data_IF_872040053553
#
_entry.id   IF_872040053553
#
_cell.length_a   1.000
_cell.length_b   1.000
_cell.length_c   1.000
_cell.angle_alpha   90.00
_cell.angle_beta   90.00
_cell.angle_gamma   90.00
#
_symmetry.space_group_name_H-M   'P 1'
#
loop_
_entity.id
_entity.type
_entity.pdbx_description
1 polymer ?
#
# COMPACT_ATOMS: atom_id res chain seq x y z
N UNK A 1 0.31 46.10 43.52
CA UNK A 1 -0.41 45.80 42.53
C UNK A 1 0.44 45.57 41.49
N UNK A 2 0.83 46.79 40.96
CA UNK A 2 2.22 46.01 39.54
C UNK A 2 2.52 45.32 39.48
N UNK A 3 3.21 44.92 40.14
CA UNK A 3 4.07 43.71 40.23
C UNK A 3 3.72 42.45 39.82
N UNK A 4 2.35 42.22 40.94
CA UNK A 4 1.56 40.88 40.68
C UNK A 4 0.73 41.25 39.23
N UNK A 5 0.33 42.25 38.78
CA UNK A 5 -0.08 42.78 37.46
C UNK A 5 0.83 41.83 36.34
N UNK A 6 2.02 42.27 36.49
CA UNK A 6 3.38 41.51 35.37
C UNK A 6 3.37 40.14 35.69
N UNK A 7 3.15 39.44 36.64
CA UNK A 7 3.67 38.37 37.32
C UNK A 7 2.64 37.32 36.55
N UNK A 8 1.24 37.50 36.30
CA UNK A 8 0.30 37.17 35.55
C UNK A 8 0.19 37.26 34.09
N UNK A 9 0.90 38.43 33.46
CA UNK A 9 0.32 38.80 32.24
C UNK A 9 1.73 37.81 31.85
N UNK A 10 3.18 37.23 32.54
CA UNK A 10 4.08 36.27 32.50
C UNK A 10 3.68 34.90 32.31
N UNK A 11 2.95 34.32 33.20
CA UNK A 11 2.40 33.64 33.38
C UNK A 11 1.65 32.63 31.95
N UNK A 12 0.37 34.21 31.77
CA UNK A 12 -0.75 33.66 30.31
C UNK A 12 0.57 33.45 29.08
N UNK A 13 1.90 34.55 28.95
CA UNK A 13 2.73 34.49 27.75
C UNK A 13 3.33 32.78 27.90
N UNK A 14 3.92 32.41 28.99
CA UNK A 14 4.39 31.29 28.89
C UNK A 14 2.90 29.91 28.95
N UNK A 15 1.89 29.82 29.14
CA UNK A 15 1.26 29.47 29.45
C UNK A 15 0.34 29.13 27.26
N UNK A 16 0.83 30.33 26.82
CA UNK A 16 0.36 30.70 24.95
C UNK A 16 1.27 29.64 24.46
N UNK A 17 2.70 29.80 24.72
CA UNK A 17 3.75 29.67 24.52
C UNK A 17 3.75 27.74 24.25
N UNK A 18 3.56 27.32 25.40
CA UNK A 18 3.47 25.73 25.80
C UNK A 18 2.06 25.30 25.30
N UNK A 19 1.24 26.15 24.40
CA UNK A 19 0.23 25.84 23.77
C UNK A 19 0.40 25.61 22.16
N UNK A 20 1.37 26.37 21.89
CA UNK A 20 1.68 26.60 20.35
C UNK A 20 3.06 25.89 20.16
N UNK A 21 4.08 24.88 21.15
CA UNK A 21 4.45 24.04 20.79
C UNK A 21 4.16 22.35 20.09
N UNK A 22 2.81 22.73 19.71
CA UNK A 22 2.26 21.34 19.15
C UNK A 22 3.46 21.60 17.57
N UNK A 23 4.86 21.75 17.53
CA UNK A 23 5.15 21.48 16.35
C UNK A 23 4.82 19.95 15.89
N UNK A 24 4.35 19.89 14.55
CA UNK A 24 3.95 18.43 13.80
C UNK A 24 5.45 17.83 14.44
N UNK A 25 5.24 16.71 14.70
CA UNK A 25 6.51 16.09 15.07
C UNK A 25 6.36 14.81 14.14
N UNK A 26 7.05 15.11 13.26
CA UNK A 26 7.03 13.77 12.30
C UNK A 26 7.35 12.98 12.45
N UNK A 27 6.60 11.76 13.03
CA UNK A 27 6.83 10.30 13.32
C UNK A 27 7.70 10.07 13.29
N UNK A 28 8.71 9.45 14.27
CA UNK A 28 9.99 8.73 14.43
C UNK A 28 9.97 7.75 13.41
N UNK A 29 10.52 7.31 12.17
CA UNK A 29 10.53 6.43 11.40
C UNK A 29 9.87 4.66 12.62
N UNK A 30 10.84 4.82 13.19
CA UNK A 30 10.14 3.42 14.06
C UNK A 30 8.81 3.69 14.66
N UNK A 31 8.44 4.75 14.91
CA UNK A 31 6.95 5.13 15.05
C UNK A 31 5.92 5.24 14.01
N UNK A 32 6.26 5.08 12.67
CA UNK A 32 5.69 5.16 11.68
C UNK A 32 5.76 3.65 11.11
N UNK A 33 7.00 2.63 11.01
CA UNK A 33 6.84 1.28 11.21
C UNK A 33 5.50 0.53 12.24
N UNK A 34 5.41 1.11 13.58
CA UNK A 34 4.05 0.65 14.67
C UNK A 34 3.38 1.05 14.11
N UNK A 35 2.84 2.40 13.96
CA UNK A 35 1.28 2.74 13.30
C UNK A 35 1.38 2.31 11.27
N UNK A 36 2.30 1.50 10.89
CA UNK A 36 1.75 0.80 9.63
C UNK A 36 1.57 -0.51 10.30
N UNK A 37 2.55 -1.36 11.02
CA UNK A 37 1.72 -2.59 11.54
C UNK A 37 0.60 -2.83 11.93
N UNK A 38 -0.04 -1.54 12.85
CA UNK A 38 -1.42 -1.56 13.35
C UNK A 38 -2.55 -1.23 12.07
N UNK A 39 -1.80 -0.55 11.18
CA UNK A 39 -2.78 -0.66 9.92
C UNK A 39 -2.85 -1.63 9.13
N UNK A 40 -1.84 -2.91 8.37
CA UNK A 40 -1.40 -3.79 8.01
C UNK A 40 -2.66 -5.10 9.25
N UNK A 41 -2.42 -4.87 10.11
CA UNK A 41 -3.57 -5.97 11.25
C UNK A 41 -5.02 -5.09 10.87
N UNK A 42 -5.23 -4.10 11.25
CA UNK A 42 -6.92 -3.93 11.37
C UNK A 42 -7.41 -4.47 9.86
N UNK A 43 -6.25 -4.19 8.82
CA UNK A 43 -6.70 -4.76 7.27
C UNK A 43 -6.86 -6.42 7.31
N UNK A 44 -6.51 -7.35 7.87
CA UNK A 44 -6.14 -8.05 8.12
C UNK A 44 -4.74 -9.00 7.17
N UNK A 45 -3.87 -8.08 7.28
CA UNK A 45 -2.44 -8.84 6.68
C UNK A 45 -1.57 -9.56 7.80
N UNK A 46 -1.79 -10.18 8.38
CA UNK A 46 -1.16 -10.56 9.69
C UNK A 46 0.13 -11.79 9.40
N UNK A 47 0.24 -12.27 8.22
CA UNK A 47 1.29 -13.28 7.91
C UNK A 47 2.25 -12.26 7.28
N UNK A 48 1.79 -11.27 6.73
CA UNK A 48 3.01 -9.98 5.99
C UNK A 48 3.65 -9.65 7.80
N UNK A 49 2.74 -8.87 8.49
CA UNK A 49 3.35 -8.14 9.77
C UNK A 49 4.48 -9.04 10.00
N UNK A 50 3.81 -10.65 10.29
CA UNK A 50 4.95 -11.73 10.95
C UNK A 50 6.30 -11.84 10.36
N UNK A 51 6.30 -11.50 8.73
CA UNK A 51 7.41 -11.73 8.18
C UNK A 51 8.25 -10.19 8.37
N UNK A 52 7.75 -8.89 8.79
CA UNK A 52 8.22 -7.72 8.91
C UNK A 52 9.17 -7.59 9.99
N UNK A 53 8.14 -8.58 11.27
CA UNK A 53 8.99 -8.93 12.30
C UNK A 53 10.13 -9.63 12.52
N UNK A 54 10.40 -11.06 11.43
CA UNK A 54 11.72 -11.80 11.31
C UNK A 54 12.46 -11.03 10.85
N UNK A 55 11.79 -10.25 10.06
CA UNK A 55 13.24 -9.16 9.32
C UNK A 55 12.85 -8.02 8.39
N UNK A 56 13.14 -7.11 9.92
CA UNK A 56 12.53 -5.52 9.43
C UNK A 56 13.52 -5.29 8.57
N UNK A 57 13.24 -4.52 7.78
CA UNK A 57 13.65 -3.64 6.45
C UNK A 57 14.67 -2.58 6.89
N UNK A 58 15.79 -2.37 6.16
CA UNK A 58 16.46 -1.29 6.79
C UNK A 58 15.74 0.56 6.78
N UNK A 59 16.20 1.10 7.03
CA UNK A 59 15.66 2.46 7.19
C UNK A 59 15.37 3.53 6.38
N UNK A 60 14.65 2.84 5.07
CA UNK A 60 13.80 3.46 4.09
C UNK A 60 12.55 4.01 3.74
N UNK A 61 12.71 4.97 2.73
CA UNK A 61 11.19 5.50 2.53
C UNK A 61 10.57 3.87 1.18
N UNK A 62 9.30 3.32 1.70
CA UNK A 62 8.63 2.11 1.28
C UNK A 62 7.85 1.83 0.94
N UNK A 63 7.33 1.34 0.14
CA UNK A 63 5.48 0.58 -0.08
C UNK A 63 5.61 -0.31 -0.22
N UNK A 64 4.53 -1.27 0.39
CA UNK A 64 4.75 -2.93 0.94
C UNK A 64 3.73 -3.04 -0.02
N UNK A 65 4.26 -3.88 -0.74
CA UNK A 65 3.19 -5.02 -1.54
C UNK A 65 2.77 -6.40 -1.31
N UNK A 66 1.60 -6.16 -0.21
CA UNK A 66 1.27 -7.65 0.67
C UNK A 66 0.36 -8.13 -0.13
N UNK A 67 0.83 -9.35 -0.32
CA UNK A 67 -0.15 -10.26 -0.32
C UNK A 67 -1.17 -10.79 0.86
N UNK A 68 -2.11 -11.13 0.49
CA UNK A 68 -3.33 -11.42 1.30
C UNK A 68 -2.77 -12.91 2.41
N UNK A 69 -3.16 -12.85 3.55
CA UNK A 69 -2.82 -14.26 4.33
C UNK A 69 -3.36 -15.45 3.53
N UNK A 70 -3.99 -16.05 2.58
CA UNK A 70 -4.71 -17.07 1.67
C UNK A 70 -3.88 -17.10 0.84
N UNK A 71 -3.12 -16.20 0.34
CA UNK A 71 -2.29 -16.10 -0.74
C UNK A 71 -0.52 -16.71 0.07
N UNK A 72 -0.26 -16.10 1.15
CA UNK A 72 1.21 -16.46 1.93
C UNK A 72 0.72 -18.03 2.47
N UNK A 73 -0.37 -18.21 3.06
CA UNK A 73 -0.06 -19.67 3.38
C UNK A 73 -0.30 -20.77 1.96
N UNK A 74 -0.07 -20.37 0.61
CA UNK A 74 0.06 -21.64 0.10
C UNK A 74 1.61 -21.10 -0.85
N UNK A 75 2.04 -20.19 -0.43
CA UNK A 75 3.67 -19.60 -0.34
C UNK A 75 4.45 -20.31 -0.32
N UNK A 76 5.41 -21.26 -1.35
CA UNK A 76 6.62 -21.51 -1.05
C UNK A 76 7.85 -20.86 -0.42
N UNK A 77 7.96 -19.97 0.53
CA UNK A 77 9.03 -19.79 1.71
C UNK A 77 10.00 -20.13 1.25
N UNK A 78 10.38 -21.17 1.08
CA UNK A 78 11.74 -22.26 1.37
C UNK A 78 12.24 -21.77 0.19
N UNK A 79 12.67 -20.88 -0.59
CA UNK A 79 12.56 -21.09 -1.80
C UNK A 79 13.70 -19.66 -1.82
N UNK A 80 13.32 -18.64 -0.80
CA UNK A 80 14.54 -17.51 -0.44
C UNK A 80 14.26 -16.89 0.83
N UNK A 81 15.08 -15.89 1.27
CA UNK A 81 15.10 -15.71 2.15
C UNK A 81 13.95 -14.64 2.77
N UNK A 82 13.97 -14.67 4.05
CA UNK A 82 12.54 -13.62 4.35
C UNK A 82 12.61 -12.47 3.95
N UNK A 83 13.93 -11.61 4.31
CA UNK A 83 14.78 -10.47 3.52
C UNK A 83 14.00 -9.94 1.78
N UNK A 84 14.78 -11.25 1.21
CA UNK A 84 14.37 -11.32 -0.29
C UNK A 84 13.23 -11.38 -0.47
N UNK A 85 12.32 -12.10 -0.21
CA UNK A 85 10.51 -12.01 -0.18
C UNK A 85 10.36 -10.39 0.00
N UNK A 86 10.64 -9.92 1.37
CA UNK A 86 10.16 -8.50 1.30
C UNK A 86 10.38 -7.34 0.59
N UNK A 87 11.68 -7.48 0.18
CA UNK A 87 12.51 -6.76 -0.72
C UNK A 87 11.84 -6.91 -2.16
N UNK A 88 11.21 -7.63 -2.73
CA UNK A 88 10.75 -7.85 -3.87
C UNK A 88 9.38 -7.67 -3.53
N UNK A 89 8.56 -8.07 -2.52
CA UNK A 89 7.39 -6.99 -2.14
C UNK A 89 7.60 -5.93 -1.75
N UNK A 90 8.19 -4.76 -2.10
CA UNK A 90 8.16 -3.35 -1.33
C UNK A 90 8.67 -2.78 -2.86
N UNK A 91 8.35 -1.59 -2.85
CA UNK A 91 9.05 -0.13 -4.01
C UNK A 91 9.94 0.69 -2.85
N UNK A 92 11.23 0.69 -3.44
CA UNK A 92 12.10 1.70 -1.91
C UNK A 92 11.27 3.17 -2.55
N UNK A 93 10.13 3.74 -2.14
CA UNK A 93 9.89 4.92 -2.35
C UNK A 93 8.19 5.07 -1.11
N UNK A 94 7.89 5.80 -0.76
CA UNK A 94 6.58 5.79 0.08
C UNK A 94 5.25 6.53 -1.49
N UNK A 95 4.65 5.19 -2.01
CA UNK A 95 3.87 6.00 -2.97
C UNK A 95 2.79 5.32 -2.12
N UNK A 96 1.50 6.42 -2.47
CA UNK A 96 0.40 6.52 -2.33
C UNK A 96 -0.45 5.61 -3.63
N UNK A 97 -1.58 5.01 -3.73
CA UNK A 97 -2.37 4.28 -4.88
C UNK A 97 -2.20 5.82 -6.01
N UNK A 98 -2.67 7.01 -5.78
CA UNK A 98 -3.01 8.17 -6.20
C UNK A 98 -0.94 8.34 -7.02
N UNK A 99 -0.11 7.87 -6.80
CA UNK A 99 0.83 8.42 -7.15
C UNK A 99 1.29 7.18 -8.14
N UNK A 100 0.94 6.24 -7.91
CA UNK A 100 0.97 5.38 -8.81
C UNK A 100 0.31 5.27 -10.14
N UNK A 101 -1.00 5.79 -9.70
CA UNK A 101 -1.73 6.01 -11.17
C UNK A 101 -1.51 6.79 -12.20
N UNK A 102 -0.30 7.81 -11.35
CA UNK A 102 -0.29 9.13 -12.63
C UNK A 102 0.92 8.47 -13.49
N UNK A 103 1.81 7.14 -13.12
CA UNK A 103 2.59 6.10 -13.64
C UNK A 103 1.76 5.91 -15.06
N UNK A 104 2.91 6.06 -16.24
CA UNK A 104 2.03 5.36 -17.50
C UNK A 104 1.87 4.16 -17.88
N UNK A 105 1.00 3.12 -18.73
CA UNK A 105 0.76 1.89 -18.56
C UNK A 105 2.08 1.13 -19.07
N UNK A 106 2.64 0.25 -19.34
CA UNK A 106 4.06 0.33 -19.35
C UNK A 106 5.62 0.71 -19.14
N UNK A 107 5.10 1.16 -18.37
CA UNK A 107 6.84 1.82 -17.92
C UNK A 107 7.22 0.79 -16.48
N UNK A 108 8.19 0.99 -16.01
CA UNK A 108 8.95 0.21 -15.13
C UNK A 108 9.16 1.21 -13.52
N UNK A 109 8.93 0.23 -13.14
CA UNK A 109 9.49 1.06 -11.98
C UNK A 109 10.74 -0.16 -11.16
N UNK A 110 11.39 0.40 -9.90
CA UNK A 110 12.21 -0.79 -9.36
C UNK A 110 11.49 -1.02 -8.28
N UNK A 111 11.61 -2.25 -7.54
CA UNK A 111 11.33 -2.69 -6.25
C UNK A 111 12.88 -2.82 -5.67
N UNK A 112 12.64 -2.99 -3.84
CA UNK A 112 13.88 -2.90 -3.09
C UNK A 112 14.57 -3.54 -3.74
N UNK A 113 14.18 -5.14 -4.35
CA UNK A 113 15.12 -5.76 -4.26
C UNK A 113 15.91 -5.58 -5.28
N UNK A 114 17.56 -6.25 -5.62
CA UNK A 114 18.11 -5.28 -6.39
C UNK A 114 17.91 -5.71 -8.00
N UNK A 115 18.09 -5.09 -9.13
CA UNK A 115 18.01 -5.42 -10.69
C UNK A 115 16.32 -6.35 -11.11
N UNK A 116 15.49 -6.08 -9.80
CA UNK A 116 13.87 -6.36 -10.21
C UNK A 116 12.80 -5.38 -10.41
N UNK A 117 12.50 -5.09 -11.45
CA UNK A 117 11.80 -3.47 -11.65
C UNK A 117 10.28 -4.44 -11.90
N UNK A 118 9.37 -4.10 -11.78
CA UNK A 118 8.12 -4.31 -11.80
C UNK A 118 7.29 -3.19 -13.03
N UNK A 119 6.91 -3.92 -13.89
CA UNK A 119 5.68 -3.18 -14.76
C UNK A 119 4.37 -3.41 -14.64
N UNK A 120 4.25 -1.68 -15.01
CA UNK A 120 3.04 -1.19 -14.58
C UNK A 120 1.98 -1.83 -15.40
N UNK A 121 0.51 -2.34 -15.45
CA UNK A 121 -0.09 -2.05 -16.19
C UNK A 121 -1.46 -1.30 -15.83
N UNK A 122 -1.70 0.13 -16.27
CA UNK A 122 -2.83 0.74 -15.84
C UNK A 122 -3.83 0.98 -16.57
N UNK A 123 -5.10 -0.18 -16.37
CA UNK A 123 -6.30 -0.46 -17.20
C UNK A 123 -7.74 0.52 -16.28
N UNK A 124 -7.28 1.61 -15.70
CA UNK A 124 -8.18 2.31 -14.80
C UNK A 124 -8.83 1.92 -13.37
N UNK A 125 -9.53 2.48 -12.93
CA UNK A 125 -10.14 2.88 -11.62
C UNK A 125 -10.01 1.57 -10.62
N UNK A 126 -10.19 0.12 -11.14
CA UNK A 126 -10.17 -1.13 -10.45
C UNK A 126 -9.11 -2.00 -11.22
N UNK A 127 -7.79 -1.76 -12.12
CA UNK A 127 -7.37 -2.59 -12.87
C UNK A 127 -5.64 -2.30 -12.71
N UNK A 128 -5.36 -2.06 -11.84
CA UNK A 128 -3.78 -1.85 -11.18
C UNK A 128 -3.02 -3.07 -11.06
N UNK A 129 -1.88 -2.80 -12.18
CA UNK A 129 -1.20 -4.31 -12.00
C UNK A 129 0.07 -4.09 -11.71
N UNK A 130 0.75 -4.52 -11.38
CA UNK A 130 2.17 -4.92 -10.96
C UNK A 130 2.99 -6.48 -11.51
N UNK A 131 3.64 -6.36 -12.31
CA UNK A 131 3.99 -7.72 -12.80
C UNK A 131 2.99 -8.80 -13.28
N UNK A 132 1.96 -8.51 -13.47
CA UNK A 132 0.23 -9.49 -13.71
C UNK A 132 -0.20 -9.56 -12.44
N UNK A 133 0.58 -9.06 -11.31
CA UNK A 133 -0.23 -9.31 -10.01
C UNK A 133 -1.51 -7.64 -9.89
N UNK A 134 -2.12 -7.90 -9.25
CA UNK A 134 -3.30 -7.08 -9.24
C UNK A 134 -3.10 -6.18 -8.00
N UNK A 135 -3.35 -4.85 -7.93
CA UNK A 135 -3.28 -4.50 -6.46
C UNK A 135 -4.90 -4.08 -6.02
N UNK A 136 -5.35 -4.67 -4.81
CA UNK A 136 -6.92 -5.45 -4.61
C UNK A 136 -7.05 -4.03 -3.13
N UNK A 137 -6.40 -3.62 -2.53
CA UNK A 137 -6.44 -3.11 -1.34
C UNK A 137 -5.09 -1.85 -1.17
N UNK A 138 -5.77 -0.85 -2.31
CA UNK A 138 -5.15 0.03 -2.09
C UNK A 138 -4.95 1.12 -0.71
N UNK A 139 -4.00 2.21 -0.84
CA UNK A 139 -3.56 3.13 0.61
C UNK A 139 -3.94 2.31 2.28
N UNK A 140 -3.73 1.28 1.84
CA UNK A 140 -3.82 0.68 3.76
C UNK A 140 -3.35 1.22 4.61
N UNK A 141 -1.70 1.75 4.52
CA UNK A 141 -0.86 2.60 5.59
C UNK A 141 -0.97 3.90 5.23
N UNK A 142 -1.18 4.91 5.67
CA UNK A 142 -1.87 6.81 5.35
C UNK A 142 -1.61 6.84 6.66
N UNK A 143 -0.84 6.51 7.93
CA UNK A 143 -0.84 7.74 8.90
C UNK A 143 0.64 7.68 8.83
N UNK A 144 1.20 7.09 8.67
CA UNK A 144 2.31 7.38 8.35
C UNK A 144 2.79 8.15 7.27
N UNK A 145 4.50 8.50 7.54
CA UNK A 145 4.83 9.43 6.19
C UNK A 145 5.43 8.92 5.28
N UNK A 146 6.73 7.37 5.94
CA UNK A 146 7.57 7.37 5.31
C UNK A 146 7.46 5.62 4.79
N UNK A 147 5.95 5.27 5.49
CA UNK A 147 5.39 3.78 4.54
C UNK A 147 4.39 3.94 4.34
N UNK A 148 3.95 3.11 3.12
CA UNK A 148 2.64 2.84 2.35
C UNK A 148 2.50 1.26 2.03
N UNK A 149 1.23 1.17 2.08
CA UNK A 149 0.97 -0.28 2.05
C UNK A 149 -0.26 -0.20 1.03
N UNK A 150 0.22 -1.31 0.17
CA UNK A 150 -1.10 -2.17 -0.91
C UNK A 150 -1.19 -3.29 -1.05
N UNK A 151 -2.39 -3.54 -0.86
CA UNK A 151 -2.53 -5.50 -1.32
C UNK A 151 -2.65 -5.82 -2.30
N UNK A 152 -2.04 -6.82 -2.42
CA UNK A 152 -2.17 -7.34 -3.74
C UNK A 152 -2.71 -8.90 -4.07
N UNK A 153 -2.93 -9.48 -5.16
CA UNK A 153 -4.14 -10.67 -5.45
C UNK A 153 -3.09 -11.87 -5.37
N UNK A 154 -2.08 -11.92 -5.18
CA UNK A 154 -0.76 -12.62 -5.83
C UNK A 154 0.42 -12.38 -5.25
N UNK A 155 1.44 -13.09 -6.10
CA UNK A 155 2.85 -13.22 -5.53
C UNK A 155 3.75 -12.37 -6.10
N UNK A 156 4.96 -11.84 -6.17
CA UNK A 156 5.35 -11.67 -6.94
C UNK A 156 6.80 -12.12 -7.02
N UNK A 157 7.53 -12.93 -8.39
CA UNK A 157 8.12 -13.72 -8.26
C UNK A 157 9.57 -13.12 -9.28
N UNK A 158 10.65 -13.65 -8.57
CA UNK A 158 11.98 -12.98 -10.01
C UNK A 158 11.66 -14.18 -11.11
N UNK A 159 11.29 -14.99 -11.17
CA UNK A 159 11.07 -15.91 -12.27
C UNK A 159 10.41 -15.71 -13.67
N UNK A 160 9.52 -15.02 -12.96
CA UNK A 160 8.19 -14.59 -14.24
C UNK A 160 9.33 -12.99 -15.27
N UNK A 161 10.08 -12.28 -14.42
CA UNK A 161 11.08 -11.08 -15.61
C UNK A 161 11.71 -11.17 -16.52
N UNK A 162 12.22 -13.20 -16.30
CA UNK A 162 12.91 -13.65 -17.46
C UNK A 162 12.31 -13.63 -18.81
N UNK A 163 11.39 -13.30 -19.13
CA UNK A 163 10.80 -13.54 -20.28
C UNK A 163 10.77 -12.71 -21.06
N UNK A 164 11.52 -11.39 -20.98
CA UNK A 164 11.51 -10.34 -21.95
C UNK A 164 12.59 -9.03 -21.86
N UNK A 165 13.42 -9.27 -20.99
CA UNK A 165 14.79 -8.61 -20.70
C UNK A 165 16.20 -8.46 -21.33
N UNK A 166 16.04 -9.02 -22.28
CA UNK A 166 17.73 -8.82 -23.13
C UNK A 166 17.98 -7.20 -22.99
N UNK A 167 18.96 -6.70 -22.24
CA UNK A 167 19.65 -5.26 -22.26
C UNK A 167 19.60 -4.89 -23.64
N UNK A 168 18.57 -3.66 -23.99
CA UNK A 168 18.44 -2.73 -25.32
C UNK A 168 20.18 -2.01 -24.95
N UNK A 169 21.25 -2.22 -24.99
CA UNK A 169 22.61 -1.01 -25.14
C UNK A 169 22.05 -0.46 -25.81
N UNK A 170 21.74 1.58 -25.47
CA UNK A 170 21.14 2.23 -26.52
C UNK A 170 22.32 2.95 -26.80
N UNK A 171 23.30 1.78 -27.55
CA UNK A 171 24.26 2.31 -28.38
C UNK A 171 24.02 3.18 -29.97
N UNK A 172 23.49 4.56 -29.82
CA UNK A 172 23.73 5.29 -30.89
C UNK A 172 24.73 5.20 -31.82
N UNK A 173 25.17 5.14 -32.85
CA UNK A 173 25.19 5.73 -34.54
C UNK A 173 24.33 5.49 -35.47
N UNK A 174 23.94 6.37 -36.13
CA UNK A 174 23.37 6.09 -37.29
C UNK A 174 23.95 6.23 -38.84
N UNK A 175 23.17 5.68 -39.20
CA UNK A 175 23.38 5.72 -40.96
C UNK A 175 23.43 3.99 -41.54
N UNK A 176 23.10 4.33 -42.98
CA UNK A 176 21.70 3.93 -43.64
C UNK A 176 21.41 2.90 -44.53
N UNK A 177 19.89 2.84 -44.78
CA UNK A 177 19.51 1.80 -45.82
C UNK A 177 19.63 0.52 -45.92
N UNK A 178 19.20 -0.14 -45.79
CA UNK A 178 18.99 -1.04 -46.89
C UNK A 178 17.33 -2.11 -46.34
N UNK A 179 16.67 -1.82 -47.75
CA UNK A 179 15.62 -2.75 -48.57
C UNK A 179 15.00 -3.44 -47.90
N UNK A 180 13.60 -3.10 -47.56
CA UNK A 180 12.47 -3.77 -47.32
C UNK A 180 12.36 -4.97 -48.90
N UNK A 181 12.06 -5.89 -47.61
CA UNK A 181 11.80 -7.42 -48.60
C UNK A 181 10.83 -7.78 -47.76
N UNK A 182 10.00 -7.86 -48.12
CA UNK A 182 8.61 -8.51 -48.41
C UNK A 182 8.42 -9.73 -48.00
N UNK A 183 7.85 -10.47 -46.56
CA UNK A 183 7.12 -11.97 -46.90
C UNK A 183 6.05 -12.13 -48.36
N UNK A 184 5.97 -13.29 -48.72
CA UNK A 184 5.28 -13.70 -49.69
C UNK A 184 4.10 -14.10 -49.01
N UNK A 185 2.90 -13.38 -49.59
CA UNK A 185 1.54 -14.13 -49.22
C UNK A 185 1.56 -15.42 -49.29
N UNK A 186 1.14 -16.33 -48.61
CA UNK A 186 0.27 -17.70 -48.95
C UNK A 186 -1.28 -17.34 -48.28
N UNK A 187 -2.18 -17.30 -49.06
CA UNK A 187 -3.95 -17.42 -49.02
C UNK A 187 -3.67 -18.98 -49.68
N UNK A 188 -4.28 -20.14 -48.51
CA UNK A 188 -5.06 -21.12 -48.93
C UNK A 188 -6.31 -21.44 -47.92
N UNK A 189 -7.33 -21.55 -48.16
CA UNK A 189 -8.43 -22.40 -47.27
C UNK A 189 -8.14 -23.81 -46.70
N UNK A 190 -8.51 -23.91 -45.57
CA UNK A 190 -8.65 -24.89 -44.86
C UNK A 190 -9.51 -24.78 -43.67
N UNK A 191 -10.77 -25.75 -43.88
CA UNK A 191 -11.75 -25.59 -43.25
C UNK A 191 -12.05 -26.23 -41.43
N UNK A 192 -12.82 -26.00 -40.67
CA UNK A 192 -12.75 -26.78 -39.25
C UNK A 192 -13.05 -27.97 -39.30
N UNK A 193 -12.26 -28.83 -38.74
CA UNK A 193 -12.54 -29.98 -38.41
C UNK A 193 -13.62 -29.68 -37.14
N UNK A 194 -14.70 -31.16 -37.24
CA UNK A 194 -15.61 -30.88 -36.38
C UNK A 194 -15.81 -31.38 -34.99
N UNK A 195 -16.43 -31.03 -33.88
CA UNK A 195 -16.69 -31.98 -32.11
C UNK A 195 -16.18 -32.61 -32.43
N UNK A 196 -15.40 -32.93 -31.08
CA UNK A 196 -15.56 -34.46 -29.72
C UNK A 196 -15.71 -34.27 -29.02
N UNK A 197 -17.11 -34.54 -29.19
CA UNK A 197 -17.90 -35.35 -27.39
C UNK A 197 -16.82 -35.66 -27.29
N UNK A 198 -16.63 -35.35 -25.36
CA UNK A 198 -16.19 -35.96 -24.52
C UNK A 198 -16.12 -35.55 -23.07
N UNK A 199 -17.69 -35.73 -23.07
CA UNK A 199 -18.08 -36.49 -21.74
C UNK A 199 -18.12 -35.12 -20.88
N UNK A 200 -19.33 -34.65 -20.37
CA UNK A 200 -19.94 -34.11 -19.26
C UNK A 200 -19.85 -34.97 -17.51
N UNK A 201 -19.25 -35.10 -16.85
CA UNK A 201 -19.83 -35.73 -15.71
C UNK A 201 -20.33 -34.50 -14.68
N UNK A 202 -21.54 -34.31 -14.51
CA UNK A 202 -22.12 -33.35 -13.41
C UNK A 202 -21.39 -33.85 -12.04
N UNK A 203 -20.52 -31.97 -11.57
CA UNK A 203 -20.03 -32.23 -10.45
C UNK A 203 -21.02 -32.70 -9.83
N UNK A 204 -20.69 -33.76 -8.38
CA UNK A 204 -21.36 -34.23 -6.97
C UNK A 204 -22.01 -33.15 -6.41
N UNK A 205 -23.12 -32.55 -6.38
CA UNK A 205 -23.48 -31.35 -5.11
C UNK A 205 -22.86 -31.55 -3.68
N UNK A 206 -22.42 -30.43 -3.66
CA UNK A 206 -22.12 -29.68 -2.57
C UNK A 206 -23.08 -29.50 -1.04
N UNK A 207 -22.76 -30.15 0.15
CA UNK A 207 -23.89 -29.82 0.94
C UNK A 207 -23.92 -28.48 1.69
N UNK A 208 -25.41 -27.82 1.48
CA UNK A 208 -25.98 -26.64 2.29
C UNK A 208 -25.03 -25.64 2.88
N UNK A 209 -24.80 -24.46 3.23
CA UNK A 209 -24.29 -23.70 4.27
C UNK A 209 -25.05 -23.74 5.77
N UNK A 210 -24.60 -23.95 6.58
CA UNK A 210 -25.32 -23.70 8.06
C UNK A 210 -25.16 -22.15 8.08
N UNK A 211 -26.55 -21.40 8.89
CA UNK A 211 -26.74 -20.26 8.71
C UNK A 211 -25.68 -19.40 9.83
N UNK A 212 -25.22 -18.23 8.79
CA UNK A 212 -24.55 -17.36 9.96
C UNK A 212 -25.09 -16.57 11.13
N UNK A 213 -24.30 -16.58 12.54
CA UNK A 213 -24.66 -15.52 13.95
C UNK A 213 -24.41 -14.46 13.23
N UNK A 214 -25.47 -13.08 12.98
CA UNK A 214 -25.94 -11.90 13.71
C UNK A 214 -24.49 -11.27 14.08
N UNK A 215 -24.96 -10.11 13.08
CA UNK A 215 -24.24 -8.58 13.09
C UNK A 215 -24.61 -7.91 14.43
N UNK A 216 -23.48 -7.91 15.26
CA UNK A 216 -23.19 -7.00 16.83
C UNK A 216 -22.39 -5.54 16.33
N UNK A 217 -23.25 -4.48 15.77
CA UNK A 217 -23.22 -2.98 16.41
C UNK A 217 -22.56 -2.62 17.66
N UNK A 218 -21.13 -2.75 17.41
CA UNK A 218 -20.78 -1.91 18.87
C UNK A 218 -20.64 -0.53 18.18
N UNK A 219 -21.24 0.48 18.24
CA UNK A 219 -21.09 1.90 17.91
C UNK A 219 -19.62 2.42 19.03
N UNK A 220 -18.68 3.09 18.48
CA UNK A 220 -17.54 3.52 19.46
C UNK A 220 -17.78 4.75 20.08
N UNK A 221 -18.41 4.98 21.07
CA UNK A 221 -18.76 5.89 22.08
C UNK A 221 -17.52 6.70 22.45
N UNK A 222 -16.45 7.08 22.07
CA UNK A 222 -15.23 7.40 22.00
C UNK A 222 -15.38 9.14 21.74
N UNK A 223 -15.92 9.65 20.67
CA UNK A 223 -16.05 10.20 20.34
C UNK A 223 -16.59 11.29 21.09
N UNK A 224 -17.77 11.38 21.95
CA UNK A 224 -18.14 12.24 22.64
C UNK A 224 -17.47 12.79 23.91
N UNK A 225 -16.78 12.37 24.69
CA UNK A 225 -16.05 12.81 25.81
C UNK A 225 -15.35 13.56 25.73
N UNK A 226 -14.11 13.53 24.43
CA UNK A 226 -13.13 14.73 23.86
C UNK A 226 -13.72 15.86 23.76
N UNK A 227 -14.96 16.05 23.35
CA UNK A 227 -15.65 17.50 23.06
C UNK A 227 -16.22 17.86 24.56
N UNK A 228 -16.69 17.12 25.15
CA UNK A 228 -17.33 17.85 26.75
C UNK A 228 -16.52 18.34 27.28
N UNK A 229 -15.47 18.15 27.41
CA UNK A 229 -13.93 18.78 28.18
C UNK A 229 -13.58 19.76 27.47
N UNK A 230 -13.65 19.98 26.19
CA UNK A 230 -13.07 20.98 25.62
C UNK A 230 -14.35 22.22 25.74
N UNK A 231 -15.42 21.65 25.53
CA UNK A 231 -16.41 22.87 26.07
C UNK A 231 -16.46 23.26 27.35
N UNK A 232 -15.96 22.48 28.34
CA UNK A 232 -16.54 23.13 29.95
C UNK A 232 -15.23 23.44 29.89
N UNK A 233 -13.80 23.56 29.04
CA UNK A 233 -12.49 24.83 29.64
C UNK A 233 -13.08 25.80 28.78
N UNK A 234 -13.66 25.82 27.53
CA UNK A 234 -13.97 27.35 27.11
C UNK A 234 -15.09 28.01 27.92
N UNK A 235 -15.85 27.21 28.34
CA UNK A 235 -16.96 28.26 28.99
C UNK A 235 -16.38 28.42 30.08
N UNK A 236 -15.89 27.79 30.67
CA UNK A 236 -15.17 27.98 32.00
C UNK A 236 -14.18 29.36 32.15
N UNK A 237 -13.02 29.33 31.07
CA UNK A 237 -12.41 30.48 30.67
C UNK A 237 -13.72 32.03 29.98
N UNK A 238 -14.61 31.72 29.50
CA UNK A 238 -15.63 32.94 29.09
C UNK A 238 -16.03 33.22 30.36
N UNK A 239 -16.55 32.11 31.22
CA UNK A 239 -16.61 33.19 32.68
C UNK A 239 -15.91 34.25 33.14
N UNK A 240 -14.09 33.76 33.20
CA UNK A 240 -13.38 34.24 34.20
C UNK A 240 -13.13 35.17 33.40
N UNK A 241 -13.18 35.90 31.96
CA UNK A 241 -13.08 36.66 31.08
C UNK A 241 -13.79 37.42 31.42
N UNK A 242 -16.04 37.52 31.75
CA UNK A 242 -16.69 38.15 31.61
C UNK A 242 -17.08 38.26 32.93
N UNK A 243 -16.54 38.11 33.96
CA UNK A 243 -16.33 39.10 35.41
C UNK A 243 -15.21 39.98 35.83
N UNK A 244 -14.42 40.14 34.66
CA UNK A 244 -13.24 41.06 34.54
C UNK A 244 -13.96 42.37 33.25
N UNK A 245 -14.80 42.49 33.11
CA UNK A 245 -15.35 43.97 32.59
C UNK A 245 -15.99 44.82 33.85
#
# INVERSE_FOLDING_TARGET
>A
MAAACNFIIILFIVMSILMSASAAATPTKNQDLVVAIEEMQRANYFTFVMLINMSPLPDQNVTFLMPNDKTLSRANLLQQSVSDFLLLHSIPSALLFENLEHIPSASLIPSSIPEYMLKIYNGGRKNFLLNNVKIISPNICTLGSSIRCHGIDGMLDITQNNTSMSPRTCSGNPSPDVVATVPPSISDDQAPPQLGDTNYQPPVAAPAPLPSPEKSSAGCLSCREMSLKYLFVTLLMLSIMGMFV
#
